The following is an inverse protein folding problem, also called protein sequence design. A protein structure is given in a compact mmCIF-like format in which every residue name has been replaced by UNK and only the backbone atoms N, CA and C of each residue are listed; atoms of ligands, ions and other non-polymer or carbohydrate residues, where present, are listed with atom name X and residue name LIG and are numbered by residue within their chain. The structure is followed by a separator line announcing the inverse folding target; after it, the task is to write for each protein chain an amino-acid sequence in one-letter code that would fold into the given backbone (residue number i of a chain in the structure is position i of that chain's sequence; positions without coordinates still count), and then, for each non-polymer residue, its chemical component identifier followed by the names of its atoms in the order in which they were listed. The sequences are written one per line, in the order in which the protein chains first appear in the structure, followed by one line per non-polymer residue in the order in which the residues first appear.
data_IF_164773796823
#
_entry.id   IF_164773796823
#
_cell.length_a   1.000
_cell.length_b   1.000
_cell.length_c   1.000
_cell.angle_alpha   90.00
_cell.angle_beta   90.00
_cell.angle_gamma   90.00
#
_symmetry.space_group_name_H-M   'P 1'
#
loop_
_entity.id
_entity.type
_entity.pdbx_description
1 polymer ?
#
# COMPACT_ATOMS: atom_id res chain seq x y z
N UNK A 1 -2.49 42.26 -29.43
CA UNK A 1 -3.76 41.77 -29.68
C UNK A 1 -3.47 40.08 -29.32
N UNK A 2 -3.96 39.57 -28.06
CA UNK A 2 -4.69 38.56 -27.62
C UNK A 2 -3.58 36.93 -27.82
N UNK A 3 -3.06 36.67 -26.92
CA UNK A 3 -3.56 35.75 -25.72
C UNK A 3 -4.20 34.51 -25.90
N UNK A 4 -3.96 33.05 -25.54
CA UNK A 4 -4.62 32.40 -25.11
C UNK A 4 -4.98 30.98 -25.85
N UNK A 5 -4.29 30.02 -25.78
CA UNK A 5 -5.52 28.64 -25.25
C UNK A 5 -4.08 28.17 -24.68
N UNK A 6 -4.45 28.29 -22.40
CA UNK A 6 -4.13 27.15 -22.29
C UNK A 6 -5.45 27.61 -21.45
N UNK A 7 -6.05 26.23 -21.44
CA UNK A 7 -7.49 26.10 -20.65
C UNK A 7 -7.89 24.38 -20.46
N UNK A 8 -7.85 23.68 -19.68
CA UNK A 8 -8.22 23.96 -18.18
C UNK A 8 -8.43 22.53 -17.56
N UNK A 9 -7.64 21.70 -17.19
CA UNK A 9 -8.05 20.49 -16.22
C UNK A 9 -7.97 21.11 -14.48
N UNK A 10 -8.57 21.76 -14.33
CA UNK A 10 -8.62 22.22 -12.70
C UNK A 10 -9.93 21.21 -12.08
N UNK A 11 -10.17 19.81 -12.12
CA UNK A 11 -10.40 19.12 -10.79
C UNK A 11 -10.19 18.79 -9.67
N UNK A 12 -9.35 19.78 -8.69
CA UNK A 12 -8.99 19.78 -7.40
C UNK A 12 -10.57 19.55 -6.49
N UNK A 13 -10.65 18.35 -6.36
CA UNK A 13 -12.19 18.41 -5.02
C UNK A 13 -11.01 18.82 -3.51
N UNK A 14 -11.66 20.37 -3.33
CA UNK A 14 -11.43 20.18 -1.96
C UNK A 14 -12.20 19.71 -0.54
N UNK A 15 -11.57 19.41 -0.03
CA UNK A 15 -12.59 18.82 0.88
C UNK A 15 -11.51 19.46 2.44
N UNK A 16 -12.91 20.39 3.15
CA UNK A 16 -12.81 21.16 4.23
C UNK A 16 -12.57 20.35 5.36
N UNK A 17 -11.57 19.88 5.64
CA UNK A 17 -11.85 19.53 7.06
C UNK A 17 -11.83 20.60 8.07
N UNK A 18 -12.79 20.52 8.96
CA UNK A 18 -13.38 20.97 10.39
C UNK A 18 -12.43 20.64 11.34
N UNK A 19 -11.65 21.40 11.91
CA UNK A 19 -10.98 20.79 13.03
C UNK A 19 -11.57 20.75 14.53
N UNK A 20 -11.96 19.32 14.75
CA UNK A 20 -12.19 19.25 16.17
C UNK A 20 -11.24 18.83 17.09
N UNK A 21 -10.38 19.39 17.93
CA UNK A 21 -9.89 18.56 18.84
C UNK A 21 -10.22 17.96 19.82
N UNK A 22 -10.26 16.47 19.91
CA UNK A 22 -10.73 15.90 21.06
C UNK A 22 -11.64 14.79 20.77
N UNK A 23 -11.39 13.40 20.36
CA UNK A 23 -11.26 12.22 21.15
C UNK A 23 -10.94 11.45 21.13
N UNK A 24 -10.02 10.84 22.37
CA UNK A 24 -9.62 9.38 22.40
C UNK A 24 -10.27 8.77 21.78
N UNK A 25 -10.08 7.89 20.27
CA UNK A 25 -11.38 7.53 19.61
C UNK A 25 -11.79 7.34 18.32
N UNK A 26 -10.24 7.55 17.53
CA UNK A 26 -10.06 7.08 16.21
C UNK A 26 -10.38 5.55 15.99
N UNK A 27 -11.60 4.88 16.65
CA UNK A 27 -11.86 4.03 16.33
C UNK A 27 -11.72 3.37 14.66
N UNK A 28 -11.24 1.90 14.78
CA UNK A 28 -11.14 1.49 13.24
C UNK A 28 -12.67 1.27 13.34
N UNK A 29 -13.25 1.11 12.05
CA UNK A 29 -14.83 0.60 11.56
C UNK A 29 -14.56 -0.66 11.86
N UNK A 30 -15.71 -1.36 12.41
CA UNK A 30 -15.63 -2.54 12.68
C UNK A 30 -16.20 -3.54 11.53
N UNK A 31 -16.35 -3.07 10.59
CA UNK A 31 -17.28 -3.35 9.44
C UNK A 31 -16.81 -4.58 9.00
N UNK A 32 -15.09 -4.38 8.59
CA UNK A 32 -14.45 -5.70 8.18
C UNK A 32 -14.78 -7.25 9.15
N UNK A 33 -15.41 -6.98 10.77
CA UNK A 33 -14.90 -8.43 11.03
C UNK A 33 -16.29 -9.23 10.66
N UNK A 34 -17.32 -9.11 9.89
CA UNK A 34 -18.03 -9.73 9.15
C UNK A 34 -17.81 -10.82 7.94
N UNK A 35 -16.48 -10.32 7.48
CA UNK A 35 -15.87 -10.51 6.06
C UNK A 35 -14.95 -10.89 6.16
N UNK A 36 -13.54 -10.63 7.27
CA UNK A 36 -12.19 -10.87 7.22
C UNK A 36 -11.65 -11.13 8.54
N UNK A 37 -10.55 -11.88 9.18
CA UNK A 37 -9.66 -11.61 10.40
C UNK A 37 -8.39 -10.98 10.41
N UNK A 38 -8.76 -9.51 10.68
CA UNK A 38 -7.19 -8.74 10.71
C UNK A 38 -6.08 -9.63 11.23
N UNK A 39 -6.33 -10.43 12.22
CA UNK A 39 -4.79 -10.78 12.80
C UNK A 39 -4.53 -12.03 11.57
N UNK A 40 -5.14 -12.56 11.19
CA UNK A 40 -4.80 -13.30 9.73
C UNK A 40 -3.68 -12.54 8.36
N UNK A 41 -4.38 -11.69 8.50
CA UNK A 41 -4.12 -10.43 7.45
C UNK A 41 -3.06 -9.88 7.58
N UNK A 42 -2.59 -10.00 9.41
CA UNK A 42 -1.19 -9.45 9.25
C UNK A 42 -0.31 -10.19 9.90
N UNK A 43 -0.65 -11.59 9.63
CA UNK A 43 0.42 -12.44 9.54
C UNK A 43 1.48 -12.65 8.34
N UNK A 44 2.61 -12.53 8.76
CA UNK A 44 3.83 -11.85 7.54
C UNK A 44 3.86 -12.68 6.49
N UNK A 45 3.49 -12.61 5.08
CA UNK A 45 3.29 -13.28 3.95
C UNK A 45 4.88 -14.20 3.90
N UNK A 46 5.67 -13.69 4.14
CA UNK A 46 6.99 -14.10 4.00
C UNK A 46 7.32 -15.39 4.90
N UNK A 47 6.95 -15.66 6.15
CA UNK A 47 7.06 -16.53 7.38
C UNK A 47 5.81 -17.01 7.57
N UNK A 48 4.59 -17.01 7.28
CA UNK A 48 3.24 -17.81 7.73
C UNK A 48 2.99 -18.89 7.14
N UNK A 49 2.65 -20.03 7.80
CA UNK A 49 2.25 -20.96 7.63
C UNK A 49 0.99 -21.25 6.68
N UNK A 50 0.39 -20.50 6.30
CA UNK A 50 -1.58 -19.91 5.56
C UNK A 50 -1.06 -18.90 5.67
N UNK A 51 -1.16 -19.04 3.74
CA UNK A 51 -1.18 -17.87 3.25
C UNK A 51 -3.36 -17.20 2.93
N UNK A 52 -3.35 -16.06 3.40
CA UNK A 52 -4.76 -15.86 3.74
C UNK A 52 -4.69 -14.83 2.70
N UNK A 53 -6.17 -14.69 1.76
CA UNK A 53 -6.56 -14.20 1.23
C UNK A 53 -5.36 -13.33 0.09
N UNK A 54 -4.76 -13.94 -0.52
CA UNK A 54 -3.89 -13.71 -1.69
C UNK A 54 -4.75 -13.09 -3.00
N UNK A 55 -4.44 -12.13 -3.50
CA UNK A 55 -5.30 -11.35 -4.37
C UNK A 55 -4.49 -11.30 -5.39
N UNK A 56 -4.92 -12.37 -6.69
CA UNK A 56 -4.51 -12.05 -8.19
C UNK A 56 -5.69 -11.68 -8.90
N UNK A 57 -5.51 -11.25 -10.14
CA UNK A 57 -5.87 -10.69 -11.28
C UNK A 57 -5.32 -11.46 -12.19
N UNK A 58 -6.13 -12.82 -12.66
CA UNK A 58 -6.84 -13.34 -13.72
C UNK A 58 -6.32 -12.49 -15.18
N UNK A 59 -5.16 -12.97 -15.83
CA UNK A 59 -4.95 -12.40 -17.46
C UNK A 59 -5.27 -13.09 -18.47
N UNK A 60 -6.06 -13.34 -18.98
CA UNK A 60 -5.78 -13.72 -20.29
C UNK A 60 -5.13 -13.66 -21.61
N UNK A 61 -4.03 -14.51 -21.91
CA UNK A 61 -3.24 -14.21 -23.04
C UNK A 61 -3.37 -15.51 -24.25
N UNK A 62 -3.74 -15.07 -24.95
CA UNK A 62 -4.43 -15.91 -25.91
C UNK A 62 -5.56 -16.72 -25.43
N UNK A 63 -5.01 -18.17 -25.88
CA UNK A 63 -6.33 -18.93 -24.83
C UNK A 63 -6.13 -19.40 -23.79
N UNK A 64 -5.27 -18.50 -22.86
CA UNK A 64 -4.67 -18.82 -21.61
C UNK A 64 -5.10 -18.04 -20.58
N UNK A 65 -6.14 -18.31 -19.92
CA UNK A 65 -6.76 -17.47 -18.60
C UNK A 65 -5.91 -17.89 -17.04
N UNK A 66 -5.04 -17.25 -16.98
CA UNK A 66 -4.27 -17.46 -15.27
C UNK A 66 -4.00 -16.54 -14.62
N UNK A 67 -3.57 -16.97 -13.31
CA UNK A 67 -2.89 -16.12 -12.62
C UNK A 67 -1.70 -16.18 -10.90
N UNK A 68 -0.25 -16.07 -11.28
CA UNK A 68 0.22 -16.46 -10.05
C UNK A 68 -0.20 -16.05 -8.81
N UNK A 69 0.66 -17.21 -8.02
CA UNK A 69 0.69 -17.04 -6.43
C UNK A 69 2.16 -16.96 -6.33
N UNK A 70 2.47 -16.08 -4.89
CA UNK A 70 3.45 -15.01 -4.66
C UNK A 70 4.50 -16.57 -4.31
N UNK A 71 3.89 -17.67 -3.38
CA UNK A 71 4.40 -19.00 -3.75
C UNK A 71 3.85 -20.23 -4.08
N UNK A 72 4.82 -21.10 -4.60
CA UNK A 72 3.94 -21.99 -5.43
C UNK A 72 3.41 -22.92 -3.93
N UNK A 73 1.94 -23.69 -3.84
CA UNK A 73 1.01 -23.80 -3.37
C UNK A 73 1.06 -25.66 -2.78
N UNK A 74 1.03 -25.78 -1.48
CA UNK A 74 0.91 -27.46 -1.46
C UNK A 74 -0.37 -27.77 -1.08
N UNK A 75 -1.60 -27.19 -1.33
CA UNK A 75 -2.54 -27.08 -0.75
C UNK A 75 -3.41 -25.67 -1.27
N UNK A 76 -4.48 -25.52 -2.13
CA UNK A 76 -5.27 -24.53 -2.05
C UNK A 76 -6.41 -24.88 -0.97
N UNK A 77 -6.49 -23.77 -0.16
CA UNK A 77 -8.01 -23.91 0.59
C UNK A 77 -9.05 -23.40 0.03
N UNK A 78 -8.85 -22.16 -0.14
CA UNK A 78 -10.04 -21.77 -1.10
C UNK A 78 -9.82 -20.73 -2.29
N UNK A 79 -10.40 -20.18 -2.73
CA UNK A 79 -10.52 -19.31 -3.90
C UNK A 79 -11.81 -18.65 -4.16
N UNK A 80 -11.99 -17.19 -4.06
CA UNK A 80 -13.21 -16.43 -3.80
C UNK A 80 -13.24 -15.23 -4.61
N UNK A 81 -14.41 -14.46 -5.19
CA UNK A 81 -14.08 -13.21 -5.74
C UNK A 81 -13.42 -12.42 -4.62
N UNK A 82 -13.12 -11.09 -5.03
CA UNK A 82 -12.04 -10.19 -3.49
C UNK A 82 -12.85 -9.47 -2.62
N UNK A 83 -13.80 -9.49 -3.40
CA UNK A 83 -15.21 -8.66 -2.07
C UNK A 83 -16.00 -9.89 -1.13
N UNK A 84 -15.27 -11.22 -1.60
CA UNK A 84 -15.32 -12.56 -0.55
C UNK A 84 -16.93 -13.43 -0.88
N UNK A 85 -17.54 -12.64 -1.56
CA UNK A 85 -19.24 -12.67 -1.32
C UNK A 85 -19.20 -14.24 -2.61
N UNK A 86 -18.30 -14.69 -3.44
CA UNK A 86 -18.67 -16.03 -4.09
C UNK A 86 -17.31 -16.42 -4.31
N UNK A 87 -17.57 -17.95 -3.97
CA UNK A 87 -16.19 -19.58 -3.68
C UNK A 87 -16.33 -19.75 -4.83
N UNK A 88 -15.37 -20.17 -5.89
CA UNK A 88 -15.39 -20.92 -7.40
C UNK A 88 -14.47 -21.99 -6.98
N UNK A 89 -15.10 -23.22 -7.75
CA UNK A 89 -14.70 -24.74 -7.43
C UNK A 89 -13.58 -24.80 -8.09
N UNK A 90 -12.73 -25.87 -7.29
CA UNK A 90 -11.67 -26.58 -8.39
C UNK A 90 -12.42 -27.83 -9.49
N UNK A 91 -11.57 -27.96 -10.48
CA UNK A 91 -12.16 -28.49 -11.85
C UNK A 91 -13.05 -28.29 -12.42
N UNK A 92 -13.82 -26.92 -11.63
CA UNK A 92 -14.95 -26.25 -12.74
C UNK A 92 -14.74 -25.69 -13.03
N UNK A 93 -14.53 -24.09 -11.78
CA UNK A 93 -14.25 -23.13 -12.06
C UNK A 93 -12.64 -22.62 -12.60
N UNK A 94 -11.86 -23.22 -11.66
CA UNK A 94 -10.28 -23.64 -12.14
C UNK A 94 -9.66 -24.58 -11.52
N UNK A 95 -8.34 -24.35 -11.87
CA UNK A 95 -7.25 -25.88 -11.42
C UNK A 95 -6.01 -24.85 -11.46
N UNK A 96 -5.06 -25.76 -10.30
CA UNK A 96 -4.23 -25.09 -9.61
C UNK A 96 -2.60 -25.70 -10.54
N UNK A 97 -2.37 -25.22 -11.26
CA UNK A 97 -0.96 -25.72 -11.91
C UNK A 97 0.66 -24.75 -12.04
N UNK A 98 1.46 -25.91 -11.47
CA UNK A 98 2.99 -25.41 -11.74
C UNK A 98 2.82 -23.57 -10.87
N UNK A 99 2.27 -23.49 -9.72
CA UNK A 99 2.31 -21.70 -9.26
C UNK A 99 1.06 -20.86 -9.33
N UNK A 100 0.29 -21.20 -10.58
CA UNK A 100 -0.79 -20.78 -11.28
C UNK A 100 -2.16 -21.25 -10.88
N UNK A 101 -3.81 -20.33 -10.68
CA UNK A 101 -4.46 -20.79 -10.94
C UNK A 101 -4.68 -20.45 -12.60
N UNK A 102 -5.18 -21.86 -13.14
CA UNK A 102 -6.05 -21.28 -14.50
C UNK A 102 -7.34 -21.49 -14.49
N UNK A 103 -8.06 -20.91 -14.96
CA UNK A 103 -9.53 -21.05 -15.67
C UNK A 103 -9.91 -22.19 -16.55
N UNK A 104 -10.73 -22.78 -16.25
CA UNK A 104 -11.30 -23.92 -16.86
C UNK A 104 -12.01 -22.99 -18.12
N UNK A 105 -12.35 -24.08 -19.16
CA UNK A 105 -13.96 -23.33 -19.92
C UNK A 105 -14.96 -23.49 -19.66
N UNK A 106 -15.34 -23.78 -18.42
CA UNK A 106 -16.57 -23.65 -17.98
C UNK A 106 -16.32 -22.59 -16.36
N UNK A 107 -15.47 -21.92 -16.03
CA UNK A 107 -15.16 -21.04 -15.77
C UNK A 107 -15.99 -19.96 -15.62
N UNK A 108 -16.71 -19.42 -13.95
CA UNK A 108 -17.26 -18.14 -13.60
C UNK A 108 -16.16 -16.96 -13.12
N UNK A 109 -14.79 -17.36 -13.02
CA UNK A 109 -14.46 -16.02 -12.64
C UNK A 109 -13.46 -15.29 -13.51
N UNK A 110 -13.81 -13.59 -13.01
CA UNK A 110 -13.70 -12.76 -14.25
C UNK A 110 -11.60 -12.84 -14.83
N UNK A 111 -11.70 -12.37 -16.13
CA UNK A 111 -10.65 -12.59 -16.14
C UNK A 111 -10.28 -10.88 -17.13
N UNK A 112 -9.25 -10.72 -17.37
CA UNK A 112 -8.69 -9.09 -18.10
C UNK A 112 -8.01 -9.71 -19.33
N UNK A 113 -8.71 -9.65 -20.77
CA UNK A 113 -7.39 -9.76 -21.99
C UNK A 113 -6.04 -8.90 -21.37
N UNK A 114 -5.00 -9.19 -21.96
CA UNK A 114 -3.56 -9.09 -21.94
C UNK A 114 -3.77 -7.66 -22.75
N UNK A 115 -4.55 -7.86 -24.13
CA UNK A 115 -4.13 -6.59 -25.22
C UNK A 115 -5.25 -5.24 -24.28
N UNK A 116 -6.01 -5.67 -23.70
CA UNK A 116 -7.10 -5.28 -22.68
C UNK A 116 -6.41 -3.79 -21.94
N UNK A 117 -4.85 -4.72 -21.16
CA UNK A 117 -4.03 -3.89 -20.00
C UNK A 117 -3.53 -2.72 -20.90
N UNK A 118 -2.96 -2.71 -22.20
CA UNK A 118 -2.45 -1.87 -22.57
C UNK A 118 -2.83 -1.42 -24.18
N UNK A 119 -3.14 -0.55 -24.91
CA UNK A 119 -3.99 -0.71 -26.16
C UNK A 119 -3.90 1.07 -26.44
N UNK A 120 -3.65 1.04 -28.12
CA UNK A 120 -3.19 2.47 -28.36
C UNK A 120 -4.82 3.22 -29.05
N UNK A 121 -5.76 3.08 -28.46
CA UNK A 121 -6.92 4.04 -29.06
C UNK A 121 -7.44 4.09 -27.62
N UNK A 122 -7.35 5.55 -26.98
CA UNK A 122 -7.79 6.15 -26.20
C UNK A 122 -9.60 5.69 -25.56
N UNK A 123 -9.82 4.81 -24.58
CA UNK A 123 -11.19 4.63 -24.32
C UNK A 123 -11.36 5.85 -22.98
N UNK A 124 -12.74 6.47 -23.37
CA UNK A 124 -12.77 7.62 -22.31
C UNK A 124 -12.90 6.87 -21.24
N UNK A 125 -12.47 7.68 -20.00
CA UNK A 125 -12.59 7.12 -18.69
C UNK A 125 -11.76 5.74 -18.37
N UNK A 126 -11.56 5.31 -19.21
CA UNK A 126 -10.65 4.03 -18.90
C UNK A 126 -9.03 3.84 -18.89
N UNK A 127 -8.89 5.26 -19.45
CA UNK A 127 -7.39 4.90 -20.31
C UNK A 127 -6.67 6.44 -19.44
N UNK A 128 -5.54 5.59 -18.75
CA UNK A 128 -4.27 6.70 -18.48
C UNK A 128 -3.24 6.87 -19.42
N UNK A 129 -2.47 7.68 -20.16
CA UNK A 129 -1.15 7.78 -20.59
C UNK A 129 -0.24 6.71 -20.55
N UNK A 130 -0.04 6.29 -21.66
CA UNK A 130 1.23 4.80 -21.47
C UNK A 130 2.46 6.11 -21.59
N UNK A 131 3.55 4.98 -21.21
CA UNK A 131 4.60 5.54 -20.73
C UNK A 131 5.18 5.90 -22.82
N UNK A 132 4.79 5.42 -23.66
CA UNK A 132 4.95 6.19 -24.95
C UNK A 132 3.80 6.75 -25.34
N UNK A 133 4.29 7.24 -26.12
CA UNK A 133 3.15 8.72 -27.20
C UNK A 133 1.95 7.74 -27.81
N UNK A 134 0.96 8.22 -27.67
CA UNK A 134 -0.02 7.27 -28.46
C UNK A 134 -0.43 5.68 -27.80
N UNK A 135 0.00 5.33 -26.80
CA UNK A 135 -0.42 4.38 -25.91
C UNK A 135 -1.06 4.45 -25.13
N UNK A 136 -1.71 3.72 -24.08
CA UNK A 136 -2.46 3.85 -23.08
C UNK A 136 -2.40 3.18 -22.12
N UNK A 137 -2.92 2.96 -21.02
CA UNK A 137 -2.68 1.81 -20.08
C UNK A 137 -4.07 1.78 -19.33
N UNK A 138 -5.06 0.61 -19.18
CA UNK A 138 -6.22 0.49 -18.25
C UNK A 138 -6.36 1.15 -17.45
N UNK A 139 -7.17 2.04 -17.14
CA UNK A 139 -7.12 2.99 -15.61
C UNK A 139 -8.75 2.96 -15.07
N UNK A 140 -8.59 2.78 -14.07
CA UNK A 140 -10.19 2.87 -13.16
C UNK A 140 -9.81 3.27 -11.87
N UNK A 141 -10.60 4.23 -11.07
CA UNK A 141 -10.22 4.12 -9.70
C UNK A 141 -11.90 3.82 -9.31
N UNK A 142 -11.34 2.94 -7.87
CA UNK A 142 -13.00 2.37 -7.51
C UNK A 142 -12.96 1.05 -7.58
N UNK A 143 -13.94 0.58 -8.06
CA UNK A 143 -14.11 -1.31 -7.66
C UNK A 143 -13.66 -1.75 -8.58
N UNK A 144 -13.52 -1.45 -10.32
CA UNK A 144 -13.45 -2.13 -11.50
C UNK A 144 -12.32 -3.46 -11.27
N UNK A 145 -11.01 -2.73 -10.70
CA UNK A 145 -9.96 -3.83 -10.76
C UNK A 145 -10.06 -5.39 -9.40
N UNK A 146 -11.21 -4.68 -8.49
CA UNK A 146 -11.51 -5.20 -7.43
C UNK A 146 -12.42 -6.52 -7.98
N UNK A 147 -13.55 -5.66 -8.46
CA UNK A 147 -14.55 -6.99 -9.02
C UNK A 147 -13.46 -7.82 -10.15
N UNK A 148 -12.61 -7.23 -11.01
CA UNK A 148 -11.98 -7.88 -11.45
C UNK A 148 -10.89 -9.41 -10.78
N UNK A 149 -10.99 -9.33 -9.58
CA UNK A 149 -9.74 -10.26 -9.02
C UNK A 149 -10.26 -11.22 -8.25
N UNK A 150 -9.69 -12.26 -7.74
CA UNK A 150 -9.99 -12.96 -6.84
C UNK A 150 -8.92 -13.05 -5.37
N UNK A 151 -9.63 -13.96 -5.02
CA UNK A 151 -8.65 -14.33 -3.23
C UNK A 151 -8.70 -15.49 -2.99
N UNK A 152 -7.25 -15.59 -2.83
CA UNK A 152 -6.95 -16.79 -2.79
C UNK A 152 -6.00 -17.92 -1.23
N UNK A 153 -7.20 -18.36 -0.62
CA UNK A 153 -6.49 -19.15 1.01
C UNK A 153 -5.51 -19.87 0.15
N UNK A 154 -4.29 -20.30 0.92
CA UNK A 154 -3.57 -21.59 0.61
C UNK A 154 -2.49 -21.89 1.84
N UNK A 155 -1.94 -23.23 1.27
CA UNK A 155 -0.62 -23.37 2.11
C UNK A 155 0.39 -23.36 0.94
N UNK A 156 1.34 -22.21 1.39
CA UNK A 156 2.88 -22.44 0.71
C UNK A 156 3.36 -23.61 0.53
N UNK A 157 4.53 -24.11 -0.03
CA UNK A 157 5.46 -24.50 -0.08
C UNK A 157 6.51 -23.57 0.40
N UNK A 158 7.11 -23.86 1.31
CA UNK A 158 8.45 -23.33 1.60
C UNK A 158 9.67 -23.80 1.11
N UNK A 159 9.61 -24.63 0.67
CA UNK A 159 11.03 -25.02 0.14
C UNK A 159 12.00 -23.80 -0.24
N UNK A 160 11.42 -22.83 -1.25
CA UNK A 160 11.70 -21.39 -1.71
C UNK A 160 11.64 -20.73 -0.60
N UNK A 161 12.18 -19.57 -0.44
CA UNK A 161 12.42 -18.73 0.52
C UNK A 161 11.97 -17.18 0.34
N UNK A 162 11.16 -16.33 0.59
CA UNK A 162 11.14 -14.64 0.32
C UNK A 162 12.65 -14.66 0.03
N UNK A 163 12.93 -13.67 -0.97
CA UNK A 163 14.29 -13.18 -1.27
C UNK A 163 14.32 -11.36 -1.10
N UNK A 164 13.48 -11.16 -1.34
CA UNK A 164 12.66 -9.65 -0.95
C UNK A 164 13.74 -9.30 0.66
N UNK A 165 13.33 -7.93 0.39
CA UNK A 165 13.94 -7.25 2.04
C UNK A 165 12.41 -7.93 2.94
N UNK A 166 13.50 -7.93 4.19
CA UNK A 166 12.97 -8.67 5.05
C UNK A 166 13.17 -7.26 6.52
N UNK A 167 12.16 -6.94 6.88
CA UNK A 167 11.94 -5.91 7.90
C UNK A 167 12.43 -6.37 8.82
N UNK A 168 13.49 -5.57 9.92
CA UNK A 168 14.09 -5.96 11.25
C UNK A 168 13.40 -5.18 11.91
N UNK A 169 12.66 -5.96 13.46
CA UNK A 169 12.74 -5.15 14.73
C UNK A 169 13.55 -4.34 14.68
N UNK A 170 12.86 -3.21 15.11
CA UNK A 170 14.03 -1.70 15.11
C UNK A 170 14.32 -1.43 16.78
N UNK A 171 14.59 -2.60 17.73
CA UNK A 171 14.60 -2.15 19.32
C UNK A 171 15.39 -1.49 19.71
N UNK A 172 16.54 -0.97 19.26
CA UNK A 172 17.66 -0.15 19.49
C UNK A 172 17.45 1.19 18.33
N UNK A 173 16.96 1.57 17.39
CA UNK A 173 16.56 2.54 16.50
C UNK A 173 16.07 3.44 16.90
N UNK A 174 14.26 2.34 17.72
CA UNK A 174 13.31 3.50 17.97
C UNK A 174 13.16 3.15 19.23
N UNK A 175 13.70 3.36 19.90
CA UNK A 175 13.93 2.78 21.34
C UNK A 175 13.30 3.94 22.34
N UNK A 176 12.97 4.98 22.54
CA UNK A 176 11.95 6.25 22.69
C UNK A 176 10.44 5.25 22.25
N UNK A 177 9.85 5.16 21.25
CA UNK A 177 8.52 4.74 20.71
C UNK A 177 8.43 3.15 21.31
N UNK A 178 9.27 2.58 21.10
CA UNK A 178 9.26 1.14 21.85
C UNK A 178 9.32 0.52 23.54
N UNK A 179 10.12 1.84 24.11
CA UNK A 179 9.44 1.96 25.52
C UNK A 179 8.17 2.46 26.37
N UNK A 180 8.01 3.33 25.30
CA UNK A 180 6.05 4.12 25.59
C UNK A 180 5.51 2.60 25.36
N UNK A 181 6.24 2.09 24.35
CA UNK A 181 4.77 0.84 24.09
C UNK A 181 4.60 -0.44 24.75
N UNK A 182 5.80 -0.98 25.40
CA UNK A 182 6.32 -1.70 26.65
C UNK A 182 5.63 -1.24 27.41
N UNK A 183 6.00 -0.06 27.99
CA UNK A 183 5.57 0.62 29.30
C UNK A 183 3.81 0.56 29.13
N UNK A 184 3.25 0.46 27.94
CA UNK A 184 1.44 0.78 27.50
C UNK A 184 1.28 2.45 27.93
N UNK A 185 2.27 3.50 28.21
CA UNK A 185 2.17 4.55 27.96
C UNK A 185 1.35 5.32 26.88
N UNK A 186 1.14 6.57 26.81
CA UNK A 186 0.33 7.18 25.67
C UNK A 186 1.21 7.78 24.86
N UNK A 187 0.80 6.53 23.40
CA UNK A 187 1.33 6.80 22.24
C UNK A 187 0.62 7.52 21.22
N UNK A 188 1.35 8.85 20.49
CA UNK A 188 0.38 9.29 19.72
C UNK A 188 1.36 8.91 18.52
N UNK A 189 0.83 8.88 17.26
CA UNK A 189 0.64 8.19 15.78
C UNK A 189 0.51 8.93 14.91
N UNK A 190 1.52 9.85 13.81
CA UNK A 190 0.89 10.92 12.43
C UNK A 190 1.32 10.06 11.18
N UNK A 191 0.44 9.70 10.80
CA UNK A 191 0.76 9.32 9.38
C UNK A 191 0.94 10.49 8.33
N UNK A 192 1.53 10.76 7.32
CA UNK A 192 2.09 11.84 6.71
C UNK A 192 2.23 11.34 5.18
N UNK A 193 1.95 11.68 4.64
CA UNK A 193 2.16 11.25 3.10
C UNK A 193 1.03 12.12 1.88
N UNK A 194 0.87 10.82 0.86
CA UNK A 194 0.13 11.24 -0.37
C UNK A 194 -1.53 10.22 -0.09
N UNK A 195 -1.52 9.86 -1.27
CA UNK A 195 -3.01 9.12 -1.62
C UNK A 195 -2.79 7.89 -0.84
N UNK A 196 -1.68 7.07 -1.41
CA UNK A 196 -1.16 5.94 -0.90
C UNK A 196 -1.57 5.86 0.88
N UNK A 197 -1.23 6.29 1.56
CA UNK A 197 -0.90 6.62 2.97
C UNK A 197 -2.15 7.40 3.04
N UNK A 198 -3.01 7.88 2.63
CA UNK A 198 -4.67 8.23 2.36
C UNK A 198 -5.45 6.86 3.10
N UNK A 199 -4.77 5.81 2.47
CA UNK A 199 -5.54 4.52 2.34
C UNK A 199 -5.88 4.39 0.83
N UNK A 200 -5.97 5.40 -0.20
CA UNK A 200 -6.77 4.89 -1.42
C UNK A 200 -6.72 3.52 -1.76
N UNK A 201 -7.72 2.95 -2.54
CA UNK A 201 -7.94 1.57 -3.02
C UNK A 201 -7.82 0.45 -1.88
N UNK A 202 -7.50 0.54 -1.11
CA UNK A 202 -8.18 -0.26 0.55
C UNK A 202 -9.87 -0.47 0.36
N UNK A 203 -10.08 -1.44 0.02
CA UNK A 203 -11.46 -2.08 0.33
C UNK A 203 -12.57 -1.31 1.57
N UNK A 204 -11.59 -0.69 2.62
CA UNK A 204 -12.33 0.16 3.75
C UNK A 204 -12.67 1.58 3.32
N UNK A 205 -11.46 1.88 3.13
CA UNK A 205 -11.49 3.08 2.28
C UNK A 205 -12.49 3.92 1.28
N UNK A 206 -12.94 2.81 0.38
CA UNK A 206 -13.94 3.01 -0.85
C UNK A 206 -15.00 2.60 -0.33
N UNK A 207 -15.36 2.06 1.30
CA UNK A 207 -16.52 1.63 1.82
C UNK A 207 -17.31 0.14 1.19
N UNK A 208 -16.24 -0.63 0.60
CA UNK A 208 -16.58 -1.94 -0.48
C UNK A 208 -16.08 -2.88 0.49
N UNK A 209 -16.53 -4.11 0.42
CA UNK A 209 -16.38 -5.65 0.54
C UNK A 209 -15.10 -6.02 0.35
N UNK A 210 -14.11 -6.28 1.03
CA UNK A 210 -14.56 -7.20 2.63
C UNK A 210 -14.12 -5.59 3.89
N UNK A 211 -14.10 -4.60 3.16
CA UNK A 211 -14.03 -3.40 4.17
C UNK A 211 -12.70 -3.63 5.33
N UNK A 212 -11.57 -4.03 4.42
CA UNK A 212 -10.07 -3.81 5.04
C UNK A 212 -10.18 -2.37 5.65
N UNK A 213 -9.88 -2.48 6.71
CA UNK A 213 -9.11 -0.77 6.97
C UNK A 213 -7.63 -0.74 5.88
N UNK A 214 -7.15 0.69 6.00
CA UNK A 214 -6.01 0.89 5.55
C UNK A 214 -5.06 0.57 6.20
N UNK A 215 -3.84 0.61 5.24
CA UNK A 215 -2.74 0.10 6.03
C UNK A 215 -2.27 0.69 7.25
N UNK A 216 -2.46 1.62 7.47
CA UNK A 216 -2.09 2.83 7.91
C UNK A 216 -2.82 2.44 9.60
N UNK A 217 -4.25 2.30 9.63
CA UNK A 217 -5.49 1.49 10.49
C UNK A 217 -4.91 -0.05 11.20
N UNK A 218 -4.22 -1.08 10.01
CA UNK A 218 -3.85 -1.76 10.12
C UNK A 218 -3.11 -2.16 10.96
N UNK A 219 -1.60 -1.26 10.91
CA UNK A 219 -0.51 -1.34 11.83
C UNK A 219 -0.96 -0.38 13.93
N UNK A 220 -1.96 0.34 13.45
CA UNK A 220 -2.12 0.84 14.80
C UNK A 220 -2.91 -0.35 15.64
N UNK A 221 -4.16 -0.71 14.68
CA UNK A 221 -4.95 -2.62 15.02
C UNK A 221 -3.74 -3.49 16.11
N UNK A 222 -2.68 -3.68 14.82
CA UNK A 222 -2.13 -4.67 14.98
C UNK A 222 -0.93 -3.83 16.67
N UNK A 223 -0.72 -3.11 16.95
CA UNK A 223 0.29 -2.10 17.72
C UNK A 223 -0.63 -2.62 19.12
N UNK A 224 -2.40 -2.00 19.19
CA UNK A 224 -2.79 -2.12 20.03
C UNK A 224 -3.31 -3.67 20.46
N UNK A 225 -3.42 -4.67 19.33
CA UNK A 225 -3.39 -5.82 19.99
C UNK A 225 -2.57 -6.12 20.72
N UNK A 226 -1.35 -6.11 20.29
CA UNK A 226 0.53 -6.67 20.72
C UNK A 226 0.84 -5.68 22.08
N UNK A 227 0.38 -4.43 22.40
CA UNK A 227 0.78 -4.01 23.57
C UNK A 227 0.24 -3.48 24.61
N UNK A 228 -1.47 -3.51 24.28
CA UNK A 228 -2.47 -3.27 25.11
C UNK A 228 -2.64 -1.69 25.66
N UNK A 229 -1.17 -1.02 25.11
CA UNK A 229 -1.41 0.76 26.09
C UNK A 229 -2.30 2.21 24.89
N UNK A 230 -2.33 2.72 25.28
CA UNK A 230 -3.53 3.47 24.95
C UNK A 230 -2.51 4.51 23.62
N UNK A 231 -3.21 3.73 22.58
CA UNK A 231 -2.66 4.08 21.27
C UNK A 231 -3.52 4.61 20.12
N UNK A 232 -2.92 6.20 20.13
CA UNK A 232 -4.08 6.99 19.22
C UNK A 232 -3.11 7.54 17.78
N UNK A 233 -3.90 7.54 16.66
CA UNK A 233 -3.23 8.46 15.67
C UNK A 233 -3.97 9.72 14.95
N UNK A 234 -3.18 10.01 14.22
CA UNK A 234 -3.90 10.52 12.75
C UNK A 234 -3.15 10.58 11.89
N UNK A 235 -3.91 10.69 10.22
CA UNK A 235 -3.70 10.56 8.69
C UNK A 235 -3.76 11.90 8.61
N UNK A 236 -2.70 12.91 8.28
CA UNK A 236 -2.36 14.20 7.86
C UNK A 236 -2.08 13.77 5.89
N UNK A 237 -2.04 12.74 5.66
CA UNK A 237 -1.91 12.43 4.57
C UNK A 237 -2.83 12.99 3.39
N UNK A 238 -2.53 13.56 2.18
CA UNK A 238 -3.27 14.12 1.61
C UNK A 238 -2.84 13.59 -0.26
N UNK A 239 -4.46 12.80 -0.48
CA UNK A 239 -4.09 12.96 -2.19
C UNK A 239 -3.43 13.73 -2.73
N UNK A 240 -2.80 13.25 -4.08
CA UNK A 240 -1.88 13.76 -5.38
C UNK A 240 -1.01 15.03 -4.61
N UNK A 241 -0.51 14.72 -3.34
CA UNK A 241 0.37 15.65 -2.81
C UNK A 241 1.82 14.80 -3.21
N UNK A 242 3.14 16.33 -3.53
CA UNK A 242 4.65 15.66 -3.33
C UNK A 242 4.94 16.05 -2.00
N UNK A 243 6.68 15.75 -1.89
CA UNK A 243 7.17 16.08 -0.36
C UNK A 243 7.34 17.48 -0.09
N UNK A 244 7.14 18.25 -1.54
CA UNK A 244 7.57 19.45 -0.86
C UNK A 244 6.60 20.44 -0.51
N UNK A 245 4.64 19.41 -0.91
CA UNK A 245 3.99 20.45 0.02
C UNK A 245 3.30 19.86 1.42
N UNK A 246 4.34 18.35 1.43
CA UNK A 246 4.47 18.24 3.09
C UNK A 246 5.13 19.08 4.06
N UNK A 247 6.56 19.35 3.43
CA UNK A 247 7.60 20.16 4.15
C UNK A 247 6.77 21.79 4.37
N UNK A 248 6.05 22.31 3.41
CA UNK A 248 5.47 23.61 3.57
C UNK A 248 4.32 23.24 4.65
N UNK A 249 3.30 22.26 4.54
CA UNK A 249 2.34 22.38 5.63
C UNK A 249 2.59 21.36 6.89
N UNK A 250 3.52 20.87 7.05
CA UNK A 250 4.24 19.92 8.67
C UNK A 250 3.71 20.90 9.69
N UNK A 251 3.86 22.31 9.86
CA UNK A 251 3.53 23.17 10.48
C UNK A 251 2.42 23.11 11.03
N UNK A 252 1.15 23.32 9.68
CA UNK A 252 -0.30 23.23 10.44
C UNK A 252 -0.62 21.84 10.21
N UNK A 253 -0.44 21.29 9.91
CA UNK A 253 -0.79 19.39 9.63
C UNK A 253 -0.34 18.29 11.10
N UNK A 254 0.97 18.21 11.01
CA UNK A 254 1.82 17.22 12.11
C UNK A 254 2.27 17.98 13.13
N UNK A 255 2.81 19.37 13.43
CA UNK A 255 2.96 19.62 14.83
C UNK A 255 2.26 19.87 15.87
N UNK A 256 0.72 20.45 15.36
CA UNK A 256 -0.58 20.26 16.60
C UNK A 256 -0.68 19.35 17.12
N UNK A 257 -0.61 17.79 16.60
CA UNK A 257 -0.52 16.30 16.49
C UNK A 257 0.47 16.09 17.86
N UNK A 258 1.79 16.72 18.34
CA UNK A 258 2.08 16.87 19.31
C UNK A 258 2.73 15.12 18.80
N UNK A 259 2.90 14.57 17.84
CA UNK A 259 3.35 13.31 17.27
C UNK A 259 4.82 12.34 18.67
N UNK A 260 4.82 11.10 18.68
CA UNK A 260 5.75 10.34 19.36
C UNK A 260 6.44 10.11 18.52
N UNK A 261 5.54 9.59 17.21
CA UNK A 261 6.06 8.83 15.87
C UNK A 261 5.42 9.15 14.80
N UNK A 262 6.45 9.81 13.78
CA UNK A 262 5.69 10.27 12.28
C UNK A 262 6.42 9.25 11.25
N UNK A 263 4.91 8.53 10.65
CA UNK A 263 5.80 7.69 9.63
C UNK A 263 5.14 8.34 8.47
N UNK A 264 6.25 8.87 7.51
CA UNK A 264 6.09 9.55 6.25
C UNK A 264 6.25 8.73 5.36
N UNK A 265 5.87 8.99 4.56
CA UNK A 265 5.46 8.17 2.96
C UNK A 265 5.02 9.26 1.66
N UNK A 266 6.15 10.16 1.02
CA UNK A 266 6.06 10.43 -0.04
C UNK A 266 6.79 9.71 -1.26
N UNK A 267 6.97 10.34 -2.47
CA UNK A 267 7.90 9.72 -3.45
C UNK A 267 7.34 9.28 -4.53
N UNK A 268 5.85 8.74 -4.07
CA UNK A 268 5.11 8.18 -5.77
C UNK A 268 4.21 9.26 -6.65
N UNK A 269 4.52 10.46 -6.36
CA UNK A 269 4.09 11.96 -7.12
C UNK A 269 5.42 12.05 -7.64
N UNK A 270 6.51 12.70 -6.73
CA UNK A 270 7.60 13.11 -6.70
C UNK A 270 8.14 12.41 -7.70
N UNK A 271 7.96 11.04 -8.17
CA UNK A 271 8.61 10.80 -9.18
C UNK A 271 8.07 10.72 -10.07
N UNK A 272 6.46 10.77 -10.48
CA UNK A 272 6.12 10.94 -11.70
C UNK A 272 6.18 12.51 -12.73
N UNK A 273 7.04 12.97 -11.49
CA UNK A 273 7.14 14.79 -11.51
C UNK A 273 8.27 14.87 -11.66
N UNK A 274 9.33 13.53 -11.81
CA UNK A 274 10.73 13.24 -11.66
C UNK A 274 11.67 14.28 -10.68
N UNK A 275 11.00 14.08 -9.36
CA UNK A 275 11.53 15.51 -8.57
C UNK A 275 13.16 14.95 -8.12
N UNK A 276 14.00 15.57 -8.77
CA UNK A 276 15.21 15.31 -8.34
C UNK A 276 15.53 14.45 -6.91
N UNK A 277 16.61 13.49 -6.61
CA UNK A 277 16.53 12.57 -6.16
C UNK A 277 16.72 13.11 -4.34
N UNK A 278 17.70 14.16 -4.58
CA UNK A 278 18.69 14.93 -3.66
C UNK A 278 17.50 16.02 -2.74
N UNK A 279 17.04 16.57 -3.76
CA UNK A 279 15.91 17.78 -3.54
C UNK A 279 14.48 16.75 -2.62
N UNK A 280 14.09 15.79 -3.31
CA UNK A 280 12.96 14.58 -2.06
C UNK A 280 13.60 14.91 -1.27
N UNK A 281 15.30 13.84 -1.11
CA UNK A 281 15.51 13.66 0.37
C UNK A 281 15.78 14.66 1.15
N UNK A 282 16.13 16.64 0.80
CA UNK A 282 15.65 17.42 2.04
C UNK A 282 14.42 18.18 2.16
N UNK A 283 13.54 17.48 1.17
CA UNK A 283 12.32 17.99 1.73
C UNK A 283 12.23 16.98 2.86
N UNK A 284 12.22 15.37 2.41
CA UNK A 284 11.89 14.52 4.31
C UNK A 284 12.63 15.26 5.41
N UNK A 285 14.09 15.32 5.12
CA UNK A 285 15.26 15.71 5.83
C UNK A 285 14.20 16.78 7.16
N UNK A 286 13.78 18.16 5.98
CA UNK A 286 12.95 19.36 6.33
C UNK A 286 11.66 18.98 7.15
N UNK A 287 10.69 18.19 7.04
CA UNK A 287 9.98 17.66 7.88
C UNK A 287 10.31 16.88 9.18
N UNK A 288 11.09 16.10 9.15
CA UNK A 288 11.81 15.36 10.15
C UNK A 288 12.25 16.73 11.15
N UNK A 289 13.04 17.68 10.92
CA UNK A 289 13.68 18.76 11.51
C UNK A 289 12.25 19.79 11.86
N UNK A 290 11.48 19.98 11.08
CA UNK A 290 10.62 20.74 11.71
C UNK A 290 9.49 20.21 13.07
N UNK A 291 9.75 18.60 12.60
CA UNK A 291 8.68 17.69 14.22
C UNK A 291 9.93 17.81 15.05
N UNK A 292 11.00 17.48 14.83
CA UNK A 292 12.72 17.58 16.01
C UNK A 292 12.59 19.00 16.98
N UNK A 293 12.47 19.84 15.98
CA UNK A 293 12.34 21.49 16.49
C UNK A 293 11.46 21.56 18.00
N UNK A 294 10.07 21.04 17.55
CA UNK A 294 8.98 20.93 18.46
C UNK A 294 8.51 20.04 19.45
N UNK A 295 9.11 18.54 19.40
CA UNK A 295 9.36 17.36 20.15
C UNK A 295 10.76 16.60 19.16
N UNK A 296 11.79 17.29 20.36
CA UNK A 296 12.93 16.44 20.09
C UNK A 296 13.18 14.82 20.80
N UNK A 297 12.27 14.10 20.91
CA UNK A 297 12.40 12.81 20.78
C UNK A 297 11.24 11.87 19.91
N UNK A 298 10.87 12.60 19.31
CA UNK A 298 10.15 12.11 17.99
C UNK A 298 11.13 11.26 17.30
N UNK A 299 10.37 10.19 16.95
CA UNK A 299 10.91 9.02 16.52
C UNK A 299 10.22 8.52 14.66
N UNK A 300 10.87 8.34 14.19
CA UNK A 300 10.45 8.21 12.18
C UNK A 300 10.59 6.79 11.82
N UNK A 301 9.77 6.84 10.98
CA UNK A 301 9.84 5.42 9.92
C UNK A 301 9.18 6.24 9.05
N UNK A 302 10.21 5.69 7.98
CA UNK A 302 10.06 6.33 6.67
C UNK A 302 10.05 5.73 5.69
N UNK A 303 9.16 5.50 4.51
CA UNK A 303 8.16 4.86 3.58
C UNK A 303 8.90 5.25 2.26
N UNK A 304 9.86 3.98 1.99
CA UNK A 304 10.12 4.27 -0.05
C UNK A 304 8.95 3.70 -0.86
N UNK A 305 8.59 4.48 -1.73
CA UNK A 305 7.43 4.63 -2.31
C UNK A 305 7.71 3.02 -3.20
N UNK A 306 6.49 2.11 -2.94
CA UNK A 306 6.05 1.81 -4.81
C UNK A 306 6.65 1.85 -5.73
N UNK A 307 6.57 1.21 -6.41
CA UNK A 307 6.52 1.86 -8.15
C UNK A 307 5.15 1.72 -8.64
N UNK A 308 4.94 2.62 -10.03
CA UNK A 308 4.37 2.42 -10.69
C UNK A 308 4.46 1.56 -11.76
N UNK A 309 3.10 1.27 -12.23
CA UNK A 309 2.89 0.89 -13.92
C UNK A 309 3.83 1.10 -14.73
N UNK A 310 4.67 -0.15 -15.03
CA UNK A 310 5.40 0.41 -16.26
C UNK A 310 5.53 0.73 -17.31
N UNK A 311 3.91 0.58 -17.70
CA UNK A 311 3.77 1.08 -18.78
C UNK A 311 2.78 2.07 -19.01
N UNK A 312 3.03 2.80 -17.20
CA UNK A 312 1.71 3.97 -17.38
C UNK A 312 2.79 5.09 -17.52
N UNK A 313 2.47 6.08 -18.29
CA UNK A 313 3.23 7.83 -17.83
C UNK A 313 3.80 7.88 -16.62
N UNK A 314 3.56 7.36 -15.39
CA UNK A 314 3.74 7.83 -13.68
C UNK A 314 4.91 7.11 -13.45
N UNK A 315 5.23 6.30 -14.07
CA UNK A 315 6.56 5.39 -14.14
C UNK A 315 7.90 5.70 -14.76
N UNK A 316 8.41 6.67 -13.94
CA UNK A 316 9.57 7.30 -13.82
C UNK A 316 10.73 7.11 -12.73
N UNK A 317 11.18 7.94 -12.03
CA UNK A 317 12.33 8.07 -10.68
C UNK A 317 11.91 7.49 -9.55
N UNK A 318 10.48 6.99 -9.28
CA UNK A 318 10.42 6.24 -8.05
C UNK A 318 11.61 5.83 -7.05
N UNK A 319 12.10 4.66 -7.89
CA UNK A 319 13.05 4.05 -7.48
C UNK A 319 14.78 4.14 -7.08
N UNK A 320 14.37 5.54 -7.25
CA UNK A 320 15.96 6.83 -7.27
C UNK A 320 15.90 7.05 -5.19
N UNK A 321 14.58 6.81 -5.20
CA UNK A 321 14.63 7.65 -3.99
C UNK A 321 14.60 6.76 -3.11
N UNK A 322 14.54 5.05 -2.78
CA UNK A 322 15.09 4.35 -1.61
C UNK A 322 16.49 4.76 -1.22
N UNK A 323 17.56 4.99 -2.07
CA UNK A 323 18.87 4.82 -1.98
C UNK A 323 19.09 6.40 -0.74
N UNK A 324 18.16 7.33 -1.19
CA UNK A 324 18.27 8.82 -0.56
C UNK A 324 17.28 8.67 0.99
N UNK A 325 16.46 7.93 0.61
CA UNK A 325 16.16 7.81 2.39
C UNK A 325 16.71 6.55 3.22
N UNK A 326 17.40 6.16 2.70
CA UNK A 326 18.76 5.15 3.36
C UNK A 326 19.64 6.21 3.56
N UNK A 327 20.30 7.17 3.04
CA UNK A 327 21.02 8.47 3.99
C UNK A 327 20.52 9.41 5.07
N UNK A 328 19.19 9.31 5.11
CA UNK A 328 18.02 9.77 6.40
C UNK A 328 18.53 8.83 7.60
N UNK A 329 18.93 7.25 7.44
CA UNK A 329 18.67 6.35 8.66
C UNK A 329 19.81 6.69 9.48
N UNK A 330 19.48 6.62 11.25
CA UNK A 330 20.01 7.00 12.17
C UNK A 330 19.38 6.70 13.67
N UNK A 331 19.46 7.16 14.57
CA UNK A 331 19.42 6.95 15.73
C UNK A 331 17.82 7.73 15.56
N UNK A 332 16.76 7.09 16.31
CA UNK A 332 15.46 7.27 16.08
C UNK A 332 14.56 7.37 14.34
N UNK A 333 15.49 7.18 13.34
CA UNK A 333 14.55 7.31 12.05
C UNK A 333 15.49 5.71 11.46
N UNK A 334 14.34 5.22 10.63
CA UNK A 334 14.63 3.82 9.94
C UNK A 334 13.86 3.70 8.57
N UNK A 335 14.24 2.97 7.79
CA UNK A 335 13.28 2.75 6.59
C UNK A 335 12.49 1.29 6.81
N UNK A 336 11.27 1.78 6.12
CA UNK A 336 10.63 0.80 5.72
C UNK A 336 10.73 0.51 3.91
N UNK A 337 11.40 -0.47 3.65
CA UNK A 337 11.60 -0.79 2.37
C UNK A 337 10.33 -1.20 1.46
N UNK A 338 9.66 -0.30 0.82
CA UNK A 338 8.58 -1.03 0.16
C UNK A 338 8.89 -0.87 -1.54
N UNK A 339 10.19 -0.02 -1.57
CA UNK A 339 10.13 -0.20 -2.82
C UNK A 339 10.99 -1.79 -3.58
N UNK A 340 12.00 -2.08 -2.58
CA UNK A 340 13.04 -3.44 -2.39
C UNK A 340 11.84 -4.42 -2.66
N UNK A 341 10.68 -4.08 -1.79
CA UNK A 341 9.62 -5.60 -1.31
C UNK A 341 8.78 -5.00 -2.89
N UNK A 342 8.43 -4.17 -3.21
CA UNK A 342 7.91 -4.75 -4.42
C UNK A 342 8.02 -4.85 -5.42
N UNK A 343 9.35 -4.48 -6.33
CA UNK A 343 11.17 -4.93 -6.47
C UNK A 343 10.82 -6.70 -6.89
N UNK A 344 11.16 -6.81 -5.65
CA UNK A 344 10.41 -8.77 -5.44
C UNK A 344 9.36 -8.86 -5.95
N UNK A 345 8.22 -8.54 -5.29
CA UNK A 345 6.61 -9.06 -5.85
C UNK A 345 6.23 -8.94 -7.38
N UNK A 346 7.18 -8.22 -7.77
CA UNK A 346 7.02 -8.21 -9.39
C UNK A 346 8.10 -8.90 -10.02
N UNK A 347 8.83 -9.97 -9.45
CA UNK A 347 9.16 -10.85 -10.26
C UNK A 347 8.50 -11.90 -10.16
N UNK A 348 7.54 -12.42 -9.18
CA UNK A 348 6.36 -13.02 -8.87
C UNK A 348 4.85 -13.41 -9.70
N UNK A 349 4.81 -11.61 -9.43
CA UNK A 349 3.64 -11.39 -9.49
C UNK A 349 3.21 -10.46 -10.54
N UNK A 350 1.97 -9.93 -11.03
CA UNK A 350 1.55 -9.02 -12.21
C UNK A 350 1.54 -7.86 -11.42
N UNK A 351 1.80 -6.36 -12.34
CA UNK A 351 1.37 -5.78 -11.20
C UNK A 351 0.02 -5.01 -10.87
N UNK A 352 -1.25 -5.75 -12.23
CA UNK A 352 -2.25 -6.04 -11.30
C UNK A 352 -2.51 -6.95 -10.38
N UNK A 353 -2.29 -7.40 -9.68
CA UNK A 353 -2.41 -8.73 -8.46
C UNK A 353 -2.13 -7.38 -7.34
N UNK A 354 -1.50 -6.67 -7.54
CA UNK A 354 -0.72 -6.16 -6.01
C UNK A 354 -1.82 -4.48 -6.46
N UNK A 355 -2.57 -3.92 -7.38
CA UNK A 355 -3.17 -2.33 -7.38
C UNK A 355 -4.67 -2.66 -7.81
N UNK A 356 -4.62 -1.56 -7.13
CA UNK A 356 -6.76 -1.14 -7.73
C UNK A 356 -7.09 -0.46 -8.59
N UNK A 357 -5.89 0.44 -9.11
CA UNK A 357 -6.25 1.36 -10.12
C UNK A 357 -5.25 1.09 -11.50
N UNK A 358 -4.31 -0.23 -11.29
CA UNK A 358 -3.59 -0.57 -12.69
C UNK A 358 -2.53 0.89 -12.52
N UNK A 359 -2.13 1.57 -12.09
CA UNK A 359 -1.69 2.92 -12.50
C UNK A 359 -0.39 3.14 -11.04
N UNK A 360 -0.64 3.55 -10.04
CA UNK A 360 -0.02 3.84 -8.82
C UNK A 360 -1.04 3.46 -7.49
N UNK A 361 -1.63 3.08 -7.55
CA UNK A 361 -2.38 2.64 -6.27
C UNK A 361 -2.61 0.81 -5.23
N UNK A 362 -1.95 0.96 -4.27
CA UNK A 362 -2.20 -0.56 -4.20
C UNK A 362 -3.45 -0.99 -3.99
N UNK A 363 -3.83 -2.33 -4.10
CA UNK A 363 -5.05 -3.01 -3.49
C UNK A 363 -4.46 -3.60 -1.93
N UNK A 364 -5.89 -4.31 -1.35
CA UNK A 364 -5.87 -4.77 -0.30
C UNK A 364 -4.43 -5.64 0.27
N UNK A 365 -4.71 -6.59 -0.94
CA UNK A 365 -2.74 -6.74 -0.71
C UNK A 365 -1.44 -6.39 -0.75
N UNK A 366 -1.43 -5.45 -1.68
CA UNK A 366 -0.14 -4.90 -1.32
C UNK A 366 -0.08 -3.83 -0.47
N UNK A 367 -1.24 -3.23 0.34
CA UNK A 367 -1.54 -2.72 1.45
C UNK A 367 -1.23 -3.52 2.84
N UNK A 368 -1.41 -4.77 2.82
CA UNK A 368 -1.01 -5.58 4.03
C UNK A 368 0.59 -6.03 3.76
N UNK A 369 1.04 -6.04 2.64
CA UNK A 369 2.30 -5.56 2.65
C UNK A 369 3.15 -4.51 3.30
N UNK A 370 2.69 -3.25 3.49
CA UNK A 370 2.82 -2.46 3.81
C UNK A 370 2.72 -2.09 5.90
N UNK A 371 1.81 -2.51 6.00
CA UNK A 371 1.24 -2.90 7.34
C UNK A 371 1.83 -4.30 8.19
N UNK A 372 2.44 -4.96 7.50
CA UNK A 372 3.10 -6.11 7.81
C UNK A 372 4.88 -5.49 7.81
N UNK A 373 5.41 -4.86 6.74
CA UNK A 373 6.42 -4.55 7.18
C UNK A 373 6.77 -3.44 8.12
N UNK A 374 5.97 -2.45 8.18
CA UNK A 374 6.05 -1.67 9.50
C UNK A 374 5.64 -2.56 10.58
N UNK A 375 4.55 -3.02 10.64
CA UNK A 375 4.31 -3.89 11.60
C UNK A 375 5.90 -4.58 12.30
N UNK A 376 6.49 -5.44 11.66
CA UNK A 376 7.54 -5.80 12.38
C UNK A 376 8.63 -5.53 12.42
N UNK A 377 8.78 -3.62 12.10
CA UNK A 377 9.77 -2.85 12.83
C UNK A 377 9.43 -2.67 14.21
N UNK A 378 8.19 -2.91 14.69
CA UNK A 378 7.72 -2.01 16.07
C UNK A 378 7.57 -2.98 16.83
N UNK A 379 7.23 -4.77 16.09
CA UNK A 379 6.98 -5.66 17.05
C UNK A 379 7.97 -6.65 16.61
N UNK A 380 8.79 -7.23 18.17
CA UNK A 380 9.34 -8.08 18.12
C UNK A 380 9.08 -9.60 17.29
N UNK A 381 9.22 -10.34 16.69
CA UNK A 381 8.97 -12.07 16.64
C UNK A 381 9.02 -12.68 17.75
N UNK A 382 7.92 -13.56 17.95
CA UNK A 382 7.64 -14.32 18.93
C UNK A 382 9.18 -15.44 18.13
N UNK A 383 9.68 -15.61 19.95
CA UNK A 383 11.16 -16.54 19.21
C UNK A 383 10.60 -18.41 19.06
#
# INVERSE_FOLDING_TARGET
MNRSHFSKIKNILFFVTFSISTTYGQGIEARWKDHINLKSYLNPFWKTDTITDEIVQIIKDGEIASGPLLFKAKKILSVRSADLSKTFLEGKDWIYENGRIKLTDRSNIPFIKQEDLAFKTMKKDWSMEGKKKGEFVLFNEGTYFRSMQISITYLPDRSKKWLGPLPKFSGQSLRYILQKLNKKEDLKIVFYGNSIETGANSSGFQNQSPFMPSWAELIVYNLRKKYTGKISFSNQSVGGKLAKWGLENVTSAVLPENPDLVIIGFGMNDGTFEVAPEVYREQISGIMKAVLAKNPKAEFILISPMLANPYATQSKIQSLYKPELQKLIKKGVVLADLTGTHQELLKHKTYQDMTGNNVNHPNDYLARWYAQVISAILIKPRD
#
